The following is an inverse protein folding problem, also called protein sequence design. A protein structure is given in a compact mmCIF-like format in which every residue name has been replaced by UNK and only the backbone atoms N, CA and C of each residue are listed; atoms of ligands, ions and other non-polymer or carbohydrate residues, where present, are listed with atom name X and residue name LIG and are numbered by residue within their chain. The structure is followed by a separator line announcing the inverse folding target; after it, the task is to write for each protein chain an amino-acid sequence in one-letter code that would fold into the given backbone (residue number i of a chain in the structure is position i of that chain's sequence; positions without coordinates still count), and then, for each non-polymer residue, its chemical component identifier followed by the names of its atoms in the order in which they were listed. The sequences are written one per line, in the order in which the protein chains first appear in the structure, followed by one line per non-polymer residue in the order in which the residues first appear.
data_IF_569238900166
#
_entry.id   IF_569238900166
#
_cell.length_a   1.000
_cell.length_b   1.000
_cell.length_c   1.000
_cell.angle_alpha   90.00
_cell.angle_beta   90.00
_cell.angle_gamma   90.00
#
_symmetry.space_group_name_H-M   'P 1'
#
loop_
_entity.id
_entity.type
_entity.pdbx_description
1 polymer ?
#
# COMPACT_ATOMS: atom_id res chain seq x y z
N UNK A 1 -13.04 9.46 2.02
CA UNK A 1 -12.31 9.95 2.86
C UNK A 1 -11.10 10.15 0.96
N UNK A 2 -10.92 11.67 1.09
CA UNK A 2 -10.13 11.40 -0.46
C UNK A 2 -8.55 10.99 0.03
N UNK A 3 -7.88 10.22 -1.50
CA UNK A 3 -6.52 9.87 -1.15
C UNK A 3 -6.04 10.47 -2.39
N UNK A 4 -4.53 10.57 -2.43
CA UNK A 4 -3.95 10.59 -4.29
C UNK A 4 -2.75 9.50 -4.33
N UNK A 5 -2.57 8.33 -5.27
CA UNK A 5 -1.48 7.91 -5.93
C UNK A 5 -0.63 8.81 -6.60
N UNK A 6 0.24 9.40 -6.34
CA UNK A 6 0.79 10.00 -7.35
C UNK A 6 0.15 11.28 -7.77
N UNK A 7 -0.65 10.97 -8.63
CA UNK A 7 -1.29 11.99 -9.45
C UNK A 7 -2.39 11.94 -9.99
N UNK A 8 -2.86 10.44 -9.32
CA UNK A 8 -4.68 10.21 -9.33
C UNK A 8 -5.36 10.12 -8.13
N UNK A 9 -6.35 10.91 -7.94
CA UNK A 9 -7.10 11.39 -7.04
C UNK A 9 -8.47 10.14 -6.68
N UNK A 10 -8.78 9.94 -6.22
CA UNK A 10 -9.47 9.01 -5.64
C UNK A 10 -10.63 8.52 -4.22
N UNK A 11 -11.57 8.37 -3.93
CA UNK A 11 -12.47 8.19 -2.35
C UNK A 11 -12.00 6.87 -2.24
N UNK A 12 -11.76 6.96 -1.04
CA UNK A 12 -11.60 5.77 -0.07
C UNK A 12 -13.18 5.42 0.22
N UNK A 13 -13.37 4.31 0.14
CA UNK A 13 -14.88 4.17 0.74
C UNK A 13 -14.82 4.14 2.35
N UNK A 14 -15.32 4.70 2.76
CA UNK A 14 -15.49 4.98 4.23
C UNK A 14 -16.47 3.99 5.32
N UNK A 15 -16.94 3.40 4.57
CA UNK A 15 -17.54 1.86 5.44
C UNK A 15 -15.84 1.35 6.23
N UNK A 16 -15.83 1.74 7.42
CA UNK A 16 -14.82 0.12 8.44
C UNK A 16 -13.52 -0.67 7.75
N UNK A 17 -13.94 -0.85 6.79
CA UNK A 17 -12.06 -1.78 5.87
C UNK A 17 -12.01 -1.46 4.65
N UNK A 18 -12.27 -0.13 4.07
CA UNK A 18 -11.55 0.44 3.00
C UNK A 18 -10.23 0.44 2.88
N UNK A 19 -9.33 0.60 3.87
CA UNK A 19 -7.84 0.03 3.99
C UNK A 19 -7.10 -0.16 5.08
N UNK A 20 -6.51 -1.48 4.83
CA UNK A 20 -6.26 -2.21 5.28
C UNK A 20 -4.47 -1.61 5.19
N UNK A 21 -3.22 -2.15 5.99
CA UNK A 21 -2.27 -1.74 6.17
C UNK A 21 -1.20 -3.35 7.17
N UNK A 22 -0.54 -4.23 6.47
CA UNK A 22 0.18 -5.29 6.77
C UNK A 22 1.82 -4.47 6.85
N UNK A 23 2.07 -4.81 7.90
CA UNK A 23 3.70 -4.26 8.36
C UNK A 23 4.26 -5.48 8.80
N UNK A 24 5.43 -5.96 8.77
CA UNK A 24 6.16 -7.33 9.33
C UNK A 24 7.68 -6.95 8.88
N UNK A 25 7.89 -8.24 9.97
CA UNK A 25 9.65 -8.06 10.25
C UNK A 25 9.98 -9.46 10.06
N UNK A 26 11.17 -10.01 9.71
CA UNK A 26 11.89 -11.09 9.53
C UNK A 26 12.24 -11.61 10.71
N UNK A 27 13.18 -12.79 10.77
CA UNK A 27 13.53 -12.90 11.45
C UNK A 27 14.39 -14.77 11.09
N UNK A 28 16.05 -14.95 11.19
CA UNK A 28 16.53 -16.16 10.53
C UNK A 28 16.69 -16.58 12.13
N UNK A 29 16.41 -17.60 11.82
CA UNK A 29 16.65 -19.02 13.16
C UNK A 29 17.75 -19.27 13.03
N UNK A 30 18.60 -19.65 14.06
CA UNK A 30 20.00 -20.36 14.08
C UNK A 30 20.12 -21.48 15.22
N UNK A 31 20.12 -22.47 14.90
CA UNK A 31 20.30 -23.31 15.64
C UNK A 31 21.82 -23.47 17.39
N UNK A 32 21.45 -24.01 17.71
CA UNK A 32 22.53 -23.95 19.08
C UNK A 32 22.51 -25.37 19.87
N UNK A 33 23.41 -25.45 20.16
CA UNK A 33 24.28 -27.19 20.57
C UNK A 33 23.65 -27.26 21.69
N UNK A 34 22.68 -27.91 22.36
CA UNK A 34 22.15 -28.20 23.52
C UNK A 34 20.98 -27.08 24.30
N UNK A 35 20.67 -26.06 23.25
CA UNK A 35 19.58 -25.58 23.73
C UNK A 35 18.57 -24.72 22.63
N UNK A 36 17.56 -24.33 23.12
CA UNK A 36 16.46 -24.00 21.92
C UNK A 36 17.41 -22.82 20.93
N UNK A 37 17.04 -23.33 19.06
CA UNK A 37 16.93 -22.21 18.96
C UNK A 37 17.22 -20.43 18.82
N UNK A 38 17.88 -19.59 18.89
CA UNK A 38 18.33 -18.39 18.86
C UNK A 38 17.22 -17.82 17.69
N UNK A 39 16.52 -16.73 17.92
CA UNK A 39 16.06 -15.60 16.80
C UNK A 39 16.76 -14.14 15.92
N UNK A 40 17.01 -14.19 15.21
CA UNK A 40 18.24 -13.18 14.70
C UNK A 40 17.14 -12.16 14.24
N UNK A 41 16.59 -10.48 14.20
CA UNK A 41 16.42 -10.06 13.28
C UNK A 41 17.24 -9.93 11.88
N UNK A 42 16.83 -9.76 10.78
CA UNK A 42 17.32 -9.51 9.52
C UNK A 42 16.78 -8.74 8.75
N UNK A 43 15.52 -8.32 8.90
CA UNK A 43 15.13 -6.74 8.75
C UNK A 43 13.74 -6.76 8.66
N UNK A 44 13.35 -5.45 8.32
CA UNK A 44 11.96 -5.19 8.13
C UNK A 44 11.20 -5.64 6.64
N UNK A 45 9.63 -6.00 6.64
CA UNK A 45 9.43 -6.30 5.10
C UNK A 45 8.46 -5.08 4.79
N UNK A 46 8.79 -5.59 3.43
CA UNK A 46 7.70 -4.33 3.08
C UNK A 46 6.65 -4.41 3.46
N UNK A 47 6.29 -2.56 3.69
CA UNK A 47 4.94 -2.87 3.84
C UNK A 47 3.45 -2.97 2.58
N UNK A 48 2.77 -3.42 3.23
CA UNK A 48 1.54 -3.80 2.26
C UNK A 48 0.55 -3.35 2.77
N UNK A 49 -0.71 -2.77 1.41
CA UNK A 49 -1.74 -1.61 1.93
C UNK A 49 -2.89 -2.30 0.88
N UNK A 50 -3.95 -3.03 1.18
CA UNK A 50 -4.85 -3.07 0.69
C UNK A 50 -5.67 -2.32 0.77
N UNK A 51 -6.16 -1.42 -0.53
CA UNK A 51 -7.04 -0.70 -0.88
C UNK A 51 -8.74 -0.50 -1.49
N UNK A 52 -9.81 -0.49 -0.85
CA UNK A 52 -11.00 -0.50 -1.51
C UNK A 52 -11.13 1.01 -2.08
N UNK A 53 -11.43 1.60 -2.76
CA UNK A 53 -12.10 2.72 -3.95
C UNK A 53 -13.40 2.77 -4.92
N UNK A 54 -13.61 3.98 -4.95
CA UNK A 54 -14.74 4.08 -5.85
C UNK A 54 -14.24 5.51 -6.87
N UNK A 55 -14.44 5.27 -7.94
CA UNK A 55 -14.94 6.64 -8.63
C UNK A 55 -16.15 6.74 -8.67
N UNK A 56 -16.10 7.96 -8.75
CA UNK A 56 -17.32 9.23 -8.78
C UNK A 56 -17.70 10.09 -10.27
N UNK A 57 -18.55 9.40 -10.95
CA UNK A 57 -18.63 9.68 -11.83
C UNK A 57 -18.83 11.18 -12.31
N UNK A 58 -19.33 12.62 -11.00
CA UNK A 58 -19.15 13.56 -11.09
C UNK A 58 -18.27 14.43 -11.03
N UNK A 59 -16.91 13.40 -10.16
CA UNK A 59 -15.57 14.11 -9.84
C UNK A 59 -14.76 13.67 -10.99
N UNK A 60 -14.65 12.74 -11.85
CA UNK A 60 -13.94 11.94 -12.51
C UNK A 60 -14.05 11.45 -13.58
N UNK A 61 -13.47 10.95 -15.05
CA UNK A 61 -14.40 10.01 -16.21
C UNK A 61 -13.52 8.39 -15.39
N UNK A 62 -14.36 7.54 -14.43
CA UNK A 62 -13.55 6.22 -13.82
C UNK A 62 -12.98 5.69 -14.64
N UNK A 63 -13.20 5.30 -16.16
CA UNK A 63 -12.36 4.42 -16.97
C UNK A 63 -11.13 4.92 -17.32
N UNK A 64 -10.88 6.45 -17.54
CA UNK A 64 -9.54 7.08 -17.31
C UNK A 64 -8.70 6.81 -16.12
N UNK A 65 -9.48 6.87 -14.93
CA UNK A 65 -8.60 6.77 -13.77
C UNK A 65 -8.39 5.10 -13.79
N UNK A 66 -9.15 4.63 -14.26
CA UNK A 66 -8.98 3.16 -13.88
C UNK A 66 -7.59 2.39 -14.67
N UNK A 67 -7.67 3.13 -15.80
CA UNK A 67 -6.34 3.27 -17.12
C UNK A 67 -5.23 3.04 -16.59
N UNK A 68 -5.08 4.94 -16.19
CA UNK A 68 -3.87 5.46 -14.92
C UNK A 68 -3.35 4.30 -14.06
N UNK A 69 -4.11 3.77 -13.37
CA UNK A 69 -3.52 3.03 -12.42
C UNK A 69 -3.38 1.52 -12.83
N UNK A 70 -3.94 0.99 -14.08
CA UNK A 70 -3.38 0.08 -14.41
C UNK A 70 -2.24 0.38 -15.38
N UNK A 71 -1.91 0.81 -15.50
CA UNK A 71 -0.70 1.64 -16.61
C UNK A 71 0.17 1.65 -15.17
N UNK A 72 0.51 2.62 -13.98
CA UNK A 72 1.21 2.86 -13.26
C UNK A 72 1.22 1.16 -12.99
N UNK A 73 0.67 0.61 -12.67
CA UNK A 73 0.67 -0.74 -12.10
C UNK A 73 1.68 -1.80 -13.08
N UNK A 74 1.52 -1.84 -14.37
CA UNK A 74 2.17 -2.38 -15.23
C UNK A 74 3.88 -1.43 -15.51
N UNK A 75 3.78 -0.31 -15.40
CA UNK A 75 5.11 0.09 -15.61
C UNK A 75 5.85 0.13 -14.46
N UNK A 76 5.50 -0.64 -13.35
CA UNK A 76 6.28 -0.63 -11.90
C UNK A 76 6.74 0.23 -11.31
N UNK A 77 5.88 1.26 -11.64
CA UNK A 77 6.28 2.45 -10.77
C UNK A 77 5.77 3.09 -9.61
N UNK A 78 6.90 3.30 -8.77
CA UNK A 78 6.91 3.70 -7.08
C UNK A 78 5.88 5.34 -7.28
N UNK A 79 4.62 5.14 -6.46
CA UNK A 79 3.89 6.29 -6.85
C UNK A 79 3.58 6.53 -5.32
N UNK A 80 3.69 7.57 -4.41
CA UNK A 80 3.56 8.18 -3.08
C UNK A 80 1.84 8.58 -3.13
N UNK A 81 1.97 8.07 -1.69
CA UNK A 81 0.27 7.57 -1.21
C UNK A 81 0.32 8.70 -0.17
N UNK A 82 -0.60 9.54 -0.38
CA UNK A 82 -1.24 10.91 0.21
C UNK A 82 -2.86 10.66 0.46
N UNK A 83 -3.00 11.02 1.82
CA UNK A 83 -4.37 11.24 2.39
C UNK A 83 -4.76 12.26 2.13
N UNK A 84 -6.00 13.05 2.40
CA UNK A 84 -6.81 14.19 1.68
C UNK A 84 -6.45 15.12 2.86
N UNK A 85 -5.87 14.61 4.36
CA UNK A 85 -5.98 15.31 5.47
C UNK A 85 -4.06 15.90 5.28
N UNK A 86 -3.79 15.34 4.02
CA UNK A 86 -2.03 15.99 3.82
C UNK A 86 -1.09 14.91 4.64
N UNK A 87 -1.67 13.30 5.24
CA UNK A 87 -0.59 12.50 6.00
C UNK A 87 -0.46 11.79 4.88
N UNK A 88 1.42 11.97 4.72
CA UNK A 88 1.92 11.22 3.79
C UNK A 88 2.30 10.00 4.14
N UNK A 89 1.99 9.17 3.14
CA UNK A 89 2.04 7.55 3.59
C UNK A 89 3.76 6.60 3.18
N UNK A 90 4.33 7.14 2.13
CA UNK A 90 5.44 6.71 1.20
C UNK A 90 5.43 6.28 0.05
N UNK A 91 6.05 5.52 -0.88
CA UNK A 91 6.07 5.17 -2.07
C UNK A 91 5.74 3.97 -2.10
N UNK A 92 4.83 3.81 -2.95
CA UNK A 92 4.13 2.29 -3.02
C UNK A 92 4.38 2.08 -4.74
N UNK A 93 4.05 0.65 -4.59
CA UNK A 93 4.23 -0.06 -6.30
C UNK A 93 2.68 -0.85 -6.14
N UNK A 94 2.02 -0.72 -7.26
CA UNK A 94 0.74 -1.46 -7.00
C UNK A 94 1.16 -2.63 -8.03
N UNK A 95 0.54 -3.45 -7.27
CA UNK A 95 0.62 -5.56 -7.36
C UNK A 95 -0.44 -6.14 -7.34
#
# INVERSE_FOLDING_TARGET
MFAVLGDIEFELITYWDGFEATFGVDYAEHARIGGKPGLQFVGDRLDETQITLVFHQHYCVPDVELARLRTAMKAHQALALVFGNGDYRGWFVIT
#
